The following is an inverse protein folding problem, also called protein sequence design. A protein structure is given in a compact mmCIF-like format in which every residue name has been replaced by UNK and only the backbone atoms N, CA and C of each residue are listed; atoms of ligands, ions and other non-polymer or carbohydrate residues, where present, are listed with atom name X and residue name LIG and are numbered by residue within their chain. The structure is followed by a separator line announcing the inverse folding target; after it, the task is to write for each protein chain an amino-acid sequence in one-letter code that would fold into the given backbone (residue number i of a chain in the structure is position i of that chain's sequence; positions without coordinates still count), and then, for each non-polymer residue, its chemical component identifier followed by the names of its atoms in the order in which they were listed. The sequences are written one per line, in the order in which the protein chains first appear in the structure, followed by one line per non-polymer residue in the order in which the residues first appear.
data_IF_684091949753
#
_entry.id   IF_684091949753
#
_cell.length_a   1.000
_cell.length_b   1.000
_cell.length_c   1.000
_cell.angle_alpha   90.00
_cell.angle_beta   90.00
_cell.angle_gamma   90.00
#
_symmetry.space_group_name_H-M   'P 1'
#
loop_
_entity.id
_entity.type
_entity.pdbx_description
1 polymer ?
#
# COMPACT_ATOMS: atom_id res chain seq x y z
N UNK A 1 48.90 36.29 -46.16
CA UNK A 1 48.83 35.31 -45.38
C UNK A 1 47.58 35.58 -44.08
N UNK A 2 46.48 34.73 -44.65
CA UNK A 2 45.26 35.65 -43.67
C UNK A 2 45.02 33.78 -42.87
N UNK A 3 45.22 33.84 -41.31
CA UNK A 3 45.10 32.45 -40.81
C UNK A 3 43.58 32.55 -40.69
N UNK A 4 42.34 31.98 -40.81
CA UNK A 4 40.85 31.93 -40.39
C UNK A 4 41.49 30.63 -39.14
N UNK A 5 40.53 31.25 -38.15
CA UNK A 5 40.65 30.64 -37.15
C UNK A 5 39.08 30.01 -37.12
N UNK A 6 39.22 28.64 -36.97
CA UNK A 6 37.37 28.13 -37.39
C UNK A 6 37.19 27.83 -35.64
N UNK A 7 36.33 27.83 -35.20
CA UNK A 7 36.12 28.23 -33.92
C UNK A 7 35.11 27.01 -34.10
N UNK A 8 35.03 25.67 -33.02
CA UNK A 8 34.40 24.75 -33.29
C UNK A 8 33.13 24.39 -32.14
N UNK A 9 32.00 24.51 -31.93
CA UNK A 9 31.13 25.07 -30.97
C UNK A 9 30.72 23.21 -30.62
N UNK A 10 31.47 23.03 -29.71
CA UNK A 10 30.92 21.82 -29.40
C UNK A 10 29.74 21.44 -28.39
N UNK A 11 28.77 21.40 -28.91
CA UNK A 11 27.35 20.99 -28.41
C UNK A 11 27.15 19.96 -27.23
N UNK A 12 27.40 20.20 -26.26
CA UNK A 12 27.03 19.32 -25.38
C UNK A 12 25.49 19.11 -24.91
N UNK A 13 25.21 18.16 -25.40
CA UNK A 13 23.86 17.30 -25.48
C UNK A 13 24.02 16.71 -23.98
N UNK A 14 22.85 17.93 -23.20
CA UNK A 14 22.56 17.24 -21.85
C UNK A 14 21.42 16.17 -21.95
N UNK A 15 21.85 14.91 -21.81
CA UNK A 15 20.78 13.66 -21.83
C UNK A 15 20.31 14.04 -20.60
N UNK A 16 19.48 14.50 -20.61
CA UNK A 16 18.20 13.97 -19.13
C UNK A 16 17.82 12.92 -19.13
N UNK A 17 18.14 11.68 -18.41
CA UNK A 17 17.73 10.43 -18.40
C UNK A 17 16.53 10.60 -17.70
N UNK A 18 15.42 10.85 -18.51
CA UNK A 18 14.25 10.69 -17.75
C UNK A 18 14.19 9.47 -17.69
N UNK A 19 14.22 9.23 -16.15
CA UNK A 19 13.70 7.85 -15.36
C UNK A 19 12.21 7.54 -15.40
N UNK A 20 12.21 6.74 -16.22
CA UNK A 20 10.35 6.20 -16.67
C UNK A 20 10.15 5.55 -15.59
N UNK A 21 9.51 6.09 -15.05
CA UNK A 21 8.38 5.61 -13.80
C UNK A 21 7.73 4.46 -13.69
N UNK A 22 7.92 3.65 -13.28
CA UNK A 22 6.74 2.78 -12.97
C UNK A 22 5.19 3.27 -13.33
N UNK A 23 4.91 2.15 -14.43
CA UNK A 23 3.25 2.31 -14.26
C UNK A 23 2.70 1.63 -13.62
N UNK A 24 1.57 2.33 -12.99
CA UNK A 24 0.53 1.01 -11.99
C UNK A 24 -0.38 1.13 -12.77
N UNK A 25 -1.03 -0.17 -12.87
CA UNK A 25 -2.16 -0.59 -13.06
C UNK A 25 -3.61 0.35 -12.03
N UNK A 26 -3.93 0.92 -12.61
CA UNK A 26 -4.77 1.39 -11.64
C UNK A 26 -6.81 1.29 -12.45
N UNK A 27 -7.69 1.69 -10.85
CA UNK A 27 -9.09 1.03 -11.16
C UNK A 27 -9.47 2.87 -10.93
N UNK A 28 -10.75 3.51 -11.76
CA UNK A 28 -10.81 4.53 -11.60
C UNK A 28 -12.56 4.39 -10.65
N UNK A 29 -12.41 4.44 -8.94
CA UNK A 29 -13.36 4.58 -8.29
C UNK A 29 -14.14 5.95 -7.53
N UNK A 30 -15.41 6.15 -8.18
CA UNK A 30 -15.79 7.85 -7.60
C UNK A 30 -14.65 8.74 -8.97
N UNK A 31 -14.10 9.98 -8.31
CA UNK A 31 -13.24 10.44 -8.83
C UNK A 31 -12.44 10.43 -8.52
N UNK A 32 -11.39 9.20 -8.04
CA UNK A 32 -10.28 9.39 -7.74
C UNK A 32 -9.65 7.93 -8.21
N UNK A 33 -8.26 7.57 -8.73
CA UNK A 33 -7.74 6.60 -9.60
C UNK A 33 -6.69 5.92 -8.41
N UNK A 34 -7.52 4.95 -7.99
CA UNK A 34 -6.51 3.32 -6.96
C UNK A 34 -5.79 2.63 -7.66
N UNK A 35 -4.52 2.52 -7.46
CA UNK A 35 -3.84 1.29 -7.51
C UNK A 35 -4.53 -0.30 -7.89
N UNK A 36 -4.29 -0.92 -8.36
CA UNK A 36 -5.09 -2.28 -8.45
C UNK A 36 -4.63 -2.97 -7.31
N UNK A 37 -2.99 -3.40 -7.30
CA UNK A 37 -2.29 -3.99 -6.78
C UNK A 37 -2.08 -3.42 -5.50
N UNK A 38 -0.94 -3.84 -4.06
CA UNK A 38 -0.83 -3.35 -3.19
C UNK A 38 0.29 -2.81 -3.12
N UNK A 39 0.88 -1.96 -2.34
CA UNK A 39 2.21 -1.39 -2.67
C UNK A 39 3.59 -2.55 -2.51
N UNK A 40 4.76 -2.21 -3.03
CA UNK A 40 5.47 -3.52 -3.04
C UNK A 40 6.86 -2.70 -3.37
N UNK A 41 6.91 -1.42 -2.71
CA UNK A 41 8.08 -0.85 -2.86
C UNK A 41 9.35 -0.75 -1.75
N UNK A 42 10.50 -1.30 -1.76
CA UNK A 42 11.69 -0.97 -0.66
C UNK A 42 12.05 0.07 -0.70
N UNK A 43 11.97 1.29 -1.04
CA UNK A 43 12.58 2.80 -1.24
C UNK A 43 11.53 3.72 -1.20
N UNK A 44 11.91 4.50 -0.54
CA UNK A 44 11.11 5.77 -0.23
C UNK A 44 11.34 6.47 -1.48
N UNK A 45 10.50 7.85 -1.64
CA UNK A 45 10.53 8.74 -2.88
C UNK A 45 12.19 9.67 -2.94
N UNK A 46 12.92 9.72 -1.76
CA UNK A 46 13.70 10.31 -1.77
C UNK A 46 15.34 8.79 -2.10
N UNK A 47 15.02 7.78 -2.51
CA UNK A 47 15.73 6.53 -3.04
C UNK A 47 16.20 5.99 -1.57
N UNK A 48 16.21 6.30 -0.48
CA UNK A 48 16.55 5.47 0.70
C UNK A 48 15.89 4.29 0.84
N UNK A 49 16.69 3.35 1.17
CA UNK A 49 16.03 2.20 1.74
C UNK A 49 14.89 2.29 2.97
N UNK A 50 14.06 0.93 2.61
CA UNK A 50 12.97 0.73 3.70
C UNK A 50 13.65 -0.42 4.52
N UNK A 51 13.62 -0.50 5.64
CA UNK A 51 14.10 -1.66 6.49
C UNK A 51 13.30 -2.66 5.88
N UNK A 52 13.96 -4.15 5.74
CA UNK A 52 12.99 -5.04 5.67
C UNK A 52 12.80 -5.83 7.07
N UNK A 53 12.06 -6.42 8.08
CA UNK A 53 12.41 -7.00 9.31
C UNK A 53 11.80 -8.40 8.64
N UNK A 54 13.19 -9.16 8.92
CA UNK A 54 12.90 -11.05 8.77
C UNK A 54 12.17 -11.69 10.37
N UNK A 55 12.97 -10.92 11.35
CA UNK A 55 12.11 -11.79 12.69
C UNK A 55 11.57 -11.03 13.39
N UNK A 56 10.99 -11.73 14.22
CA UNK A 56 9.64 -11.32 15.01
C UNK A 56 10.56 -10.05 15.99
N UNK A 57 11.66 -10.32 16.54
CA UNK A 57 12.24 -9.57 17.39
C UNK A 57 12.75 -7.92 16.90
N UNK A 58 13.14 -8.38 15.44
CA UNK A 58 13.52 -7.04 14.50
C UNK A 58 12.55 -6.07 14.14
N UNK A 59 10.95 -6.53 14.11
CA UNK A 59 10.01 -5.75 13.93
C UNK A 59 9.52 -5.09 15.31
N UNK A 60 9.48 -6.23 16.23
CA UNK A 60 9.52 -5.69 17.77
C UNK A 60 9.84 -4.48 18.21
N UNK A 61 11.95 -4.52 17.72
CA UNK A 61 12.73 -3.10 18.08
C UNK A 61 11.82 -2.20 16.71
N UNK A 62 11.92 -2.09 15.80
CA UNK A 62 11.78 -1.43 14.80
C UNK A 62 10.59 -0.31 15.05
N UNK A 63 9.42 -1.08 15.33
CA UNK A 63 8.16 -0.83 16.25
C UNK A 63 7.95 0.41 17.34
N UNK A 64 8.97 -0.56 18.15
CA UNK A 64 9.21 0.09 19.76
C UNK A 64 9.95 1.45 19.38
N UNK A 65 11.08 1.37 18.15
CA UNK A 65 12.05 2.67 18.17
C UNK A 65 11.21 3.62 16.98
N UNK A 66 10.01 3.17 17.14
CA UNK A 66 9.27 4.14 16.14
C UNK A 66 9.72 4.30 14.62
N UNK A 67 10.64 3.19 13.91
CA UNK A 67 11.26 3.62 12.94
C UNK A 67 10.18 2.62 11.73
N UNK A 68 10.32 3.18 10.39
CA UNK A 68 10.00 2.75 9.52
C UNK A 68 10.27 1.51 9.18
N UNK A 69 9.17 0.35 8.79
CA UNK A 69 10.10 -0.86 8.27
C UNK A 69 8.78 -1.64 7.42
N UNK A 70 8.95 -2.61 6.78
CA UNK A 70 8.36 -3.73 6.02
C UNK A 70 8.59 -5.18 5.86
N UNK A 71 7.63 -5.93 5.73
CA UNK A 71 8.00 -7.56 5.59
C UNK A 71 6.61 -8.19 4.69
N UNK A 72 7.48 -9.09 3.99
CA UNK A 72 6.07 -9.80 3.42
C UNK A 72 5.25 -10.76 4.81
N UNK A 73 4.47 -11.35 4.27
CA UNK A 73 3.55 -12.02 5.25
C UNK A 73 4.22 -13.51 5.64
N UNK A 74 4.85 -13.68 6.29
CA UNK A 74 5.42 -14.46 7.03
C UNK A 74 7.04 -15.13 6.54
N UNK A 75 7.32 -13.42 6.67
CA UNK A 75 8.55 -13.24 6.07
C UNK A 75 9.26 -14.07 4.55
N UNK A 76 7.48 -14.66 3.95
CA UNK A 76 7.80 -15.45 2.80
C UNK A 76 8.07 -14.32 1.41
N UNK A 77 9.10 -14.49 0.84
CA UNK A 77 9.12 -13.68 -0.70
C UNK A 77 7.88 -13.88 -1.60
N UNK A 78 7.25 -15.84 -1.81
CA UNK A 78 6.50 -16.09 -2.54
C UNK A 78 5.06 -15.63 -2.33
N UNK A 79 4.84 -15.00 -1.39
CA UNK A 79 3.86 -14.17 -0.46
C UNK A 79 4.09 -12.58 -1.67
N UNK A 80 5.13 -12.28 -1.28
CA UNK A 80 5.03 -10.64 -1.45
C UNK A 80 4.88 -10.96 -3.17
N UNK A 81 4.38 -11.57 -3.63
CA UNK A 81 4.19 -12.07 -5.18
C UNK A 81 2.90 -12.02 -5.94
N UNK A 82 2.03 -11.90 -4.44
CA UNK A 82 0.30 -12.03 -4.80
C UNK A 82 0.30 -11.25 -3.71
N UNK A 83 0.88 -10.35 -2.54
CA UNK A 83 -0.02 -9.51 -2.00
C UNK A 83 0.39 -8.39 -1.37
N UNK A 84 1.64 -8.37 -2.09
CA UNK A 84 2.45 -6.97 -1.70
C UNK A 84 3.48 -7.35 -0.50
N UNK A 85 3.79 -6.16 0.16
CA UNK A 85 4.23 -5.72 1.39
C UNK A 85 3.50 -5.35 2.57
N UNK A 86 3.71 -5.92 4.00
CA UNK A 86 2.99 -5.00 5.17
C UNK A 86 4.25 -4.13 5.65
N UNK A 87 3.62 -3.26 5.75
CA UNK A 87 4.09 -2.07 6.46
C UNK A 87 3.72 -1.35 7.35
N UNK A 88 4.61 -1.24 8.45
CA UNK A 88 4.47 -0.37 9.44
C UNK A 88 3.61 1.56 9.42
N UNK A 89 3.29 1.74 10.27
CA UNK A 89 2.75 3.04 9.73
C UNK A 89 3.73 4.07 9.74
N UNK A 90 4.71 3.81 10.82
CA UNK A 90 6.31 4.82 10.68
C UNK A 90 6.67 4.62 9.13
N UNK A 91 6.75 3.44 8.39
CA UNK A 91 6.68 3.95 6.85
C UNK A 91 5.59 4.33 6.40
N UNK A 92 4.42 4.15 6.58
CA UNK A 92 3.24 4.90 5.54
C UNK A 92 3.48 6.72 6.26
N UNK A 93 3.73 7.26 7.37
CA UNK A 93 3.80 8.08 7.85
C UNK A 93 5.59 9.35 8.04
N UNK A 94 6.23 8.47 6.64
CA UNK A 94 8.06 9.48 6.70
C UNK A 94 7.57 9.88 5.51
N UNK A 95 8.48 10.83 6.53
CA UNK A 95 8.50 12.52 5.28
C UNK A 95 9.28 12.37 4.17
N UNK A 96 9.77 11.10 3.90
CA UNK A 96 10.61 10.84 3.05
C UNK A 96 9.91 10.66 1.51
N UNK A 97 8.54 10.23 1.78
CA UNK A 97 7.40 9.78 1.05
C UNK A 97 7.45 7.85 0.62
N UNK A 98 6.73 7.23 1.29
CA UNK A 98 6.31 5.84 0.79
C UNK A 98 6.04 5.99 -0.26
N UNK A 99 5.02 6.32 -1.06
CA UNK A 99 4.04 6.49 -2.02
C UNK A 99 4.89 6.82 -3.02
N UNK A 100 4.79 6.15 -4.52
CA UNK A 100 5.70 6.46 -5.91
C UNK A 100 5.61 8.09 -5.90
N UNK A 101 6.41 8.23 -6.90
CA UNK A 101 5.89 9.72 -7.30
C UNK A 101 4.52 9.44 -8.31
N UNK A 102 4.09 11.11 -8.32
CA UNK A 102 2.56 10.96 -8.92
C UNK A 102 1.45 9.90 -8.32
N UNK A 103 1.81 9.74 -7.00
CA UNK A 103 0.81 8.84 -5.85
C UNK A 103 1.19 9.05 -4.82
N UNK A 104 -0.06 8.92 -4.12
CA UNK A 104 -0.08 9.28 -2.58
C UNK A 104 -0.83 7.92 -1.54
N UNK A 105 -0.56 8.16 -0.47
CA UNK A 105 -1.45 6.72 0.10
C UNK A 105 -2.69 7.44 0.92
N UNK A 106 -4.17 6.66 0.74
CA UNK A 106 -5.27 7.38 0.82
C UNK A 106 -5.73 8.06 2.46
N UNK A 107 -6.08 9.39 2.06
CA UNK A 107 -6.72 9.92 3.86
C UNK A 107 -7.91 8.88 4.19
N UNK A 108 -8.22 9.21 5.46
CA UNK A 108 -9.31 8.74 5.80
C UNK A 108 -10.67 9.26 5.08
N UNK A 109 -10.63 10.54 4.73
CA UNK A 109 -11.55 10.75 3.61
C UNK A 109 -11.49 10.08 2.21
N UNK A 110 -10.56 10.01 1.90
CA UNK A 110 -10.65 9.64 0.45
C UNK A 110 -10.84 7.91 0.52
N UNK A 111 -10.15 6.90 1.91
CA UNK A 111 -11.40 5.58 1.78
C UNK A 111 -12.72 5.93 2.23
N UNK A 112 -13.27 7.06 3.03
CA UNK A 112 -14.73 7.27 3.09
C UNK A 112 -15.38 7.31 2.07
N UNK A 113 -14.83 8.19 0.82
CA UNK A 113 -15.65 8.65 -0.49
C UNK A 113 -15.71 7.19 -1.42
N UNK A 114 -14.38 6.30 -1.31
CA UNK A 114 -14.26 4.71 -2.03
C UNK A 114 -15.43 4.05 -1.50
N UNK A 115 -15.46 3.89 -0.07
CA UNK A 115 -16.44 2.93 0.51
C UNK A 115 -17.91 3.57 0.23
N UNK A 116 -18.43 4.68 0.47
CA UNK A 116 -19.33 5.88 0.07
C UNK A 116 -19.54 5.16 -1.77
N UNK A 117 -18.81 5.43 -2.31
CA UNK A 117 -19.56 4.86 -3.68
C UNK A 117 -19.47 3.53 -4.02
N UNK A 118 -18.92 2.54 -3.25
CA UNK A 118 -19.23 1.28 -3.22
C UNK A 118 -20.33 0.85 -2.20
N UNK A 119 -21.53 1.86 -2.39
CA UNK A 119 -22.50 1.71 -1.59
C UNK A 119 -22.82 1.44 0.15
N UNK A 120 -21.37 1.84 0.60
CA UNK A 120 -21.40 2.33 1.95
C UNK A 120 -20.89 1.27 2.94
N UNK A 121 -20.33 1.26 4.05
CA UNK A 121 -19.92 0.18 4.97
C UNK A 121 -20.32 -1.06 4.96
N UNK A 122 -21.92 -1.37 4.80
CA UNK A 122 -22.29 -2.88 4.82
C UNK A 122 -22.37 -2.98 4.11
N UNK A 123 -21.56 -2.97 2.63
CA UNK A 123 -22.02 -3.63 0.94
C UNK A 123 -20.31 -3.25 0.30
N UNK A 124 -19.83 -2.28 0.66
CA UNK A 124 -18.77 -2.30 0.02
C UNK A 124 -17.31 -3.06 0.05
N UNK A 125 -17.63 -3.92 1.32
CA UNK A 125 -16.83 -4.81 0.93
C UNK A 125 -16.81 -5.62 0.02
N UNK A 126 -18.00 -6.44 0.02
CA UNK A 126 -18.61 -7.78 -1.24
C UNK A 126 -17.99 -7.31 -2.12
N UNK A 127 -18.17 -6.08 -3.17
CA UNK A 127 -17.58 -5.33 -4.21
C UNK A 127 -15.96 -4.84 -3.95
N UNK A 128 -15.24 -4.98 -3.08
CA UNK A 128 -14.00 -4.80 -3.31
C UNK A 128 -13.35 -5.99 -3.11
N UNK A 129 -13.62 -6.92 -2.43
CA UNK A 129 -13.36 -8.31 -2.06
C UNK A 129 -13.00 -8.86 -3.89
N UNK A 130 -11.94 -9.56 -3.97
CA UNK A 130 -11.42 -10.20 -5.41
C UNK A 130 -11.91 -11.45 -4.91
N UNK A 131 -12.31 -11.87 -6.41
CA UNK A 131 -13.70 -13.38 -6.74
C UNK A 131 -12.78 -14.62 -6.77
N UNK A 132 -11.52 -14.12 -5.75
CA UNK A 132 -10.70 -15.79 -5.35
C UNK A 132 -9.64 -15.64 -4.12
N UNK A 133 -9.16 -16.41 -3.39
CA UNK A 133 -8.31 -16.52 -2.65
C UNK A 133 -8.40 -15.77 -1.18
N UNK A 134 -9.93 -15.69 -0.91
CA UNK A 134 -10.32 -15.85 0.35
C UNK A 134 -11.19 -16.96 0.89
N UNK A 135 -11.09 -17.31 2.29
CA UNK A 135 -11.37 -18.67 3.11
C UNK A 135 -12.63 -18.76 2.46
N UNK A 136 -13.86 -19.91 2.90
CA UNK A 136 -15.39 -19.79 2.90
C UNK A 136 -15.75 -19.64 4.36
N UNK A 137 -16.58 -19.00 4.48
CA UNK A 137 -17.51 -19.09 5.61
C UNK A 137 -18.61 -19.99 5.65
N UNK A 138 -18.15 -20.99 6.49
CA UNK A 138 -19.03 -22.28 6.74
C UNK A 138 -19.33 -22.92 5.15
N UNK A 139 -20.56 -22.83 4.52
CA UNK A 139 -21.41 -23.20 3.65
C UNK A 139 -21.28 -22.30 2.28
N UNK A 140 -20.42 -21.02 2.75
CA UNK A 140 -20.59 -20.06 1.70
C UNK A 140 -19.04 -19.31 1.21
N UNK A 141 -19.08 -18.96 0.02
CA UNK A 141 -18.02 -18.37 -0.43
C UNK A 141 -17.51 -17.17 0.56
N UNK A 142 -16.29 -16.77 1.02
CA UNK A 142 -15.88 -15.97 1.01
C UNK A 142 -15.59 -14.15 0.33
N UNK A 143 -15.56 -15.25 -0.74
CA UNK A 143 -15.12 -14.26 -2.06
C UNK A 143 -15.49 -13.29 -2.73
N UNK A 144 -15.32 -11.95 -3.21
CA UNK A 144 -16.42 -10.64 -3.77
C UNK A 144 -16.82 -11.40 -4.79
N UNK A 145 -16.93 -9.89 -5.20
CA UNK A 145 -18.05 -10.22 -7.06
C UNK A 145 -16.37 -8.98 -7.34
N UNK A 146 -15.99 -8.41 -6.72
CA UNK A 146 -14.74 -7.31 -7.78
C UNK A 146 -15.03 -6.39 -8.47
N UNK A 147 -16.61 -5.82 -8.42
CA UNK A 147 -17.22 -5.04 -9.05
C UNK A 147 -16.79 -3.94 -9.55
N UNK A 148 -15.85 -3.35 -8.29
CA UNK A 148 -15.16 -2.07 -8.15
C UNK A 148 -13.88 -2.14 -9.08
N UNK A 149 -13.11 -2.82 -9.31
CA UNK A 149 -12.30 -3.66 -10.07
C UNK A 149 -11.34 -3.18 -8.71
N UNK A 150 -10.89 -3.22 -7.72
CA UNK A 150 -10.37 -3.03 -6.88
C UNK A 150 -9.21 -3.92 -6.44
N UNK A 151 -10.05 -5.23 -6.79
CA UNK A 151 -9.19 -6.61 -5.97
C UNK A 151 -8.30 -6.33 -5.02
N UNK A 152 -9.36 -6.22 -4.17
CA UNK A 152 -8.76 -6.48 -2.21
C UNK A 152 -8.35 -7.82 -2.12
N UNK A 153 -7.71 -8.50 -1.91
CA UNK A 153 -6.88 -10.00 -1.45
C UNK A 153 -6.75 -9.55 0.23
N UNK A 154 -6.86 -11.13 0.48
CA UNK A 154 -7.11 -11.03 2.35
C UNK A 154 -5.23 -11.51 2.44
N UNK A 155 -4.68 -10.79 2.23
CA UNK A 155 -3.20 -10.18 1.90
C UNK A 155 -2.82 -10.94 3.98
N UNK A 156 -3.64 -10.66 4.79
CA UNK A 156 -3.40 -10.97 6.49
C UNK A 156 -2.93 -9.77 7.21
N UNK A 157 -2.30 -9.63 8.18
CA UNK A 157 -1.01 -8.34 8.96
C UNK A 157 -0.13 -9.08 9.99
N UNK A 158 -0.05 -8.23 9.91
CA UNK A 158 1.52 -8.63 11.12
C UNK A 158 1.21 -7.75 12.39
N UNK A 159 0.83 -8.44 13.61
CA UNK A 159 0.87 -7.38 14.86
C UNK A 159 2.14 -6.76 15.72
N UNK A 160 1.93 -5.69 16.63
CA UNK A 160 3.14 -4.61 16.99
C UNK A 160 3.42 -6.01 17.73
N UNK A 161 3.54 -7.08 17.93
CA UNK A 161 4.39 -8.38 19.03
C UNK A 161 4.66 -8.91 17.66
N UNK A 162 4.70 -8.80 16.13
CA UNK A 162 5.53 -9.59 15.40
C UNK A 162 5.15 -10.56 15.14
N UNK A 163 3.36 -11.23 15.27
CA UNK A 163 2.61 -12.32 15.20
C UNK A 163 2.03 -11.95 14.02
N UNK A 164 1.87 -12.45 13.08
CA UNK A 164 0.74 -12.65 11.87
C UNK A 164 -0.35 -13.32 11.66
N UNK A 165 -1.14 -12.47 11.52
CA UNK A 165 -2.63 -13.77 11.21
C UNK A 165 -3.37 -12.77 10.35
N UNK A 166 -4.53 -13.47 9.73
CA UNK A 166 -5.66 -13.34 9.07
C UNK A 166 -5.25 -13.86 7.38
N UNK A 167 -4.46 -14.12 6.99
CA UNK A 167 -3.97 -14.87 5.85
C UNK A 167 -5.24 -15.44 4.88
N UNK A 168 -6.00 -15.37 4.04
CA UNK A 168 -7.07 -16.22 3.45
C UNK A 168 -8.14 -15.37 3.86
N UNK A 169 -8.45 -14.38 5.26
CA UNK A 169 -10.09 -14.45 6.43
C UNK A 169 -9.88 -12.91 6.12
N UNK A 170 -8.69 -11.65 6.26
CA UNK A 170 -8.69 -10.40 6.15
C UNK A 170 -7.94 -9.91 5.08
N UNK A 171 -8.49 -8.73 4.57
CA UNK A 171 -7.29 -7.52 3.79
C UNK A 171 -7.22 -6.32 4.71
N UNK A 172 -6.30 -5.71 5.01
CA UNK A 172 -6.16 -4.53 5.76
C UNK A 172 -5.48 -3.70 5.06
N UNK A 173 -5.74 -2.27 4.94
CA UNK A 173 -4.79 -0.97 4.13
C UNK A 173 -4.98 -0.32 5.67
N UNK A 174 -3.62 0.32 5.49
CA UNK A 174 -3.17 1.91 5.95
C UNK A 174 -4.41 3.08 5.63
N UNK A 175 -4.44 4.09 6.66
CA UNK A 175 -4.67 5.43 5.91
C UNK A 175 -3.44 6.04 6.51
N UNK A 176 -3.29 7.14 5.37
CA UNK A 176 -2.36 8.16 6.09
C UNK A 176 -2.87 9.39 7.07
N UNK A 177 -3.83 9.30 7.74
CA UNK A 177 -4.63 10.03 8.65
C UNK A 177 -4.05 9.34 10.08
N UNK A 178 -3.66 10.11 10.79
CA UNK A 178 -2.93 9.63 11.83
C UNK A 178 -4.49 10.00 13.19
N UNK A 179 -4.26 9.35 13.98
CA UNK A 179 -5.26 9.50 15.25
C UNK A 179 -4.92 10.33 16.59
N UNK A 180 -3.57 9.38 17.10
CA UNK A 180 -2.22 9.66 17.78
C UNK A 180 -1.33 9.82 17.20
N UNK A 181 -0.40 10.15 18.23
CA UNK A 181 0.97 9.62 18.01
C UNK A 181 1.47 7.80 17.94
N UNK A 182 0.22 6.97 18.35
CA UNK A 182 0.02 5.80 18.29
C UNK A 182 -0.80 5.16 18.15
N UNK A 183 -1.57 5.69 17.37
CA UNK A 183 -2.61 4.78 16.26
C UNK A 183 -3.02 5.44 14.85
N UNK A 184 -3.34 5.25 14.14
CA UNK A 184 -3.67 5.97 12.75
C UNK A 184 -5.07 4.45 12.26
N UNK A 185 -5.51 5.53 11.24
CA UNK A 185 -6.99 5.50 10.82
C UNK A 185 -6.46 3.76 9.83
N UNK A 186 -7.40 2.82 9.90
CA UNK A 186 -6.94 1.71 8.52
C UNK A 186 -8.51 1.18 8.10
N UNK A 187 -8.79 0.56 6.82
CA UNK A 187 -9.56 0.15 6.63
C UNK A 187 -9.36 -1.78 6.67
N UNK A 188 -10.45 -2.31 6.62
CA UNK A 188 -9.86 -3.73 7.10
C UNK A 188 -11.36 -4.47 6.22
N UNK A 189 -11.36 -5.55 5.76
CA UNK A 189 -12.66 -6.69 4.84
C UNK A 189 -11.86 -7.78 5.46
N UNK A 190 -13.32 -8.32 6.07
CA UNK A 190 -13.14 -10.08 6.22
C UNK A 190 -13.79 -10.95 5.29
N UNK A 191 -13.62 -12.07 5.25
CA UNK A 191 -14.30 -13.30 4.42
C UNK A 191 -15.57 -13.48 4.49
N UNK A 192 -15.75 -13.25 5.75
CA UNK A 192 -17.16 -13.72 6.25
C UNK A 192 -18.31 -12.42 6.36
N UNK A 193 -17.77 -11.29 5.79
CA UNK A 193 -18.33 -9.83 6.18
C UNK A 193 -18.76 -9.57 4.69
N UNK A 194 -19.76 -8.78 4.19
CA UNK A 194 -19.82 -7.49 3.16
C UNK A 194 -19.23 -6.59 3.63
N UNK A 195 -18.80 -6.58 4.70
CA UNK A 195 -18.48 -5.08 5.38
C UNK A 195 -17.46 -4.16 4.81
N UNK A 196 -16.84 -3.34 4.83
CA UNK A 196 -15.82 -2.72 5.23
C UNK A 196 -15.64 -1.99 6.62
N UNK A 197 -14.41 -2.39 7.59
CA UNK A 197 -14.37 -1.88 9.19
C UNK A 197 -13.64 -0.81 8.59
N UNK A 198 -14.05 0.36 9.71
CA UNK A 198 -13.15 1.65 9.52
C UNK A 198 -12.63 1.34 11.16
N UNK A 199 -11.29 1.57 11.64
CA UNK A 199 -11.28 1.61 12.57
C UNK A 199 -9.78 1.63 13.38
N UNK A 200 -9.35 2.40 14.52
CA UNK A 200 -7.90 1.96 14.95
C UNK A 200 -6.88 1.19 14.98
N UNK A 201 -5.95 1.59 14.80
CA UNK A 201 -4.62 0.32 14.65
C UNK A 201 -3.51 1.04 15.55
N UNK A 202 -2.50 0.51 16.04
CA UNK A 202 -0.89 0.57 16.44
C UNK A 202 -0.68 0.57 15.35
N UNK A 203 0.41 1.66 15.26
CA UNK A 203 1.20 2.17 14.06
C UNK A 203 2.38 1.23 14.06
N UNK A 204 2.94 0.23 15.03
CA UNK A 204 3.42 -0.93 15.25
C UNK A 204 3.10 -1.94 13.97
N UNK A 205 2.16 -2.02 13.90
CA UNK A 205 1.38 -3.04 13.43
C UNK A 205 1.99 -2.72 11.83
N UNK A 206 1.47 -4.12 11.04
CA UNK A 206 2.02 -4.29 9.49
C UNK A 206 0.54 -4.17 8.92
N UNK A 207 0.60 -3.42 7.53
CA UNK A 207 -1.02 -3.54 6.97
C UNK A 207 0.21 -3.21 5.74
N UNK A 208 -1.35 -3.60 4.64
CA UNK A 208 -0.85 -3.55 3.05
C UNK A 208 -0.81 -1.86 2.73
N UNK A 209 -0.56 -1.78 1.80
CA UNK A 209 -0.44 -0.23 1.46
C UNK A 209 -0.88 0.16 0.38
N UNK A 210 -2.43 0.88 -0.25
CA UNK A 210 -2.62 0.91 -1.38
C UNK A 210 -3.11 2.72 -1.65
N UNK A 211 -2.36 2.46 -2.85
CA UNK A 211 -1.92 4.23 -3.19
C UNK A 211 -3.30 4.74 -4.46
N UNK A 212 -3.33 6.12 -4.58
CA UNK A 212 -4.50 7.15 -4.85
C UNK A 212 -3.40 7.85 -6.12
N UNK A 213 -3.50 7.85 -7.08
CA UNK A 213 -2.84 8.83 -7.97
C UNK A 213 -3.44 10.52 -7.61
N UNK A 214 -1.78 11.45 -7.87
CA UNK A 214 -2.09 12.55 -7.40
C UNK A 214 -3.17 13.59 -8.68
N UNK A 215 -3.97 14.62 -8.01
CA UNK A 215 -5.39 15.23 -9.36
C UNK A 215 -4.26 16.14 -9.87
#
# INVERSE_FOLDING_TARGET
MKLSISCLATLLILCSSCKQQPDFDAVKIGENNWMIKNLDVVTFKNGDTIPETKTKEEWVEYGTARKAAWCYYNNDIGEGAQFGKLYNWYAVNDARGLAPEGWHIPTDVEWGLLVLEMGGDKKAGNTLKYTYGWDNNKDSSGNGTNESGFEALPSGLRNGLGAFGYKGQGGGWWSSTAIDTTKSWYRFVLYASPMVFKDAYGNRNGLAVRCVKDK
#
